data_IF_143039041298
#
_entry.id   IF_143039041298
#
_cell.length_a   1.000
_cell.length_b   1.000
_cell.length_c   1.000
_cell.angle_alpha   90.00
_cell.angle_beta   90.00
_cell.angle_gamma   90.00
#
_symmetry.space_group_name_H-M   'P 1'
#
loop_
_entity.id
_entity.type
_entity.pdbx_description
1 polymer ?
#
# COMPACT_ATOMS: atom_id res chain seq x y z
N UNK A 1 6.65 -14.88 0.64
CA UNK A 1 5.24 -13.99 1.05
C UNK A 1 5.47 -13.40 1.83
N UNK A 2 5.12 -12.00 1.68
CA UNK A 2 5.18 -11.06 2.84
C UNK A 2 3.46 -10.83 3.69
N UNK A 3 3.86 -10.75 4.96
CA UNK A 3 2.53 -10.66 5.93
C UNK A 3 2.38 -9.89 6.68
N UNK A 4 3.40 -8.75 6.29
CA UNK A 4 3.77 -7.46 7.13
C UNK A 4 2.75 -6.41 6.70
N UNK A 5 1.85 -4.95 7.53
CA UNK A 5 1.57 -4.53 7.79
C UNK A 5 1.53 -3.59 8.38
N UNK A 6 1.66 -2.11 7.54
CA UNK A 6 2.56 -0.63 8.44
C UNK A 6 1.40 -0.17 8.71
N UNK A 7 1.42 0.50 9.70
CA UNK A 7 -0.40 0.92 9.54
C UNK A 7 0.04 2.32 10.66
N UNK A 8 -0.18 3.44 10.08
CA UNK A 8 -0.24 5.07 10.00
C UNK A 8 -1.57 5.53 10.31
N UNK A 9 -1.55 5.80 11.73
CA UNK A 9 -2.38 6.58 12.56
C UNK A 9 -2.20 6.88 13.77
N UNK A 10 -2.64 8.08 13.89
CA UNK A 10 -2.45 9.22 15.01
C UNK A 10 -2.90 9.04 16.18
N UNK A 11 -3.93 8.00 16.14
CA UNK A 11 -4.91 7.67 17.37
C UNK A 11 -4.63 6.63 17.77
N UNK A 12 -3.95 6.60 18.96
CA UNK A 12 -3.54 5.56 19.94
C UNK A 12 -4.47 3.87 19.92
N UNK A 13 -5.52 3.88 20.22
CA UNK A 13 -6.45 3.42 20.28
C UNK A 13 -6.81 2.96 19.09
N UNK A 14 -6.50 3.52 18.13
CA UNK A 14 -7.10 2.76 16.94
C UNK A 14 -5.57 1.87 16.39
N UNK A 15 -4.29 2.63 16.73
CA UNK A 15 -3.32 1.52 16.63
C UNK A 15 -2.98 0.15 17.17
N UNK A 16 -3.53 0.60 18.49
CA UNK A 16 -4.01 -0.95 19.14
C UNK A 16 -4.80 -1.74 18.86
N UNK A 17 -5.69 -1.16 18.55
CA UNK A 17 -6.79 -1.93 18.27
C UNK A 17 -6.37 -2.86 16.27
N UNK A 18 -6.02 -2.17 15.68
CA UNK A 18 -5.45 -2.75 14.48
C UNK A 18 -4.44 -3.77 14.75
N UNK A 19 -3.25 -3.16 15.77
CA UNK A 19 -2.42 -4.20 15.55
C UNK A 19 -2.57 -5.57 16.68
N UNK A 20 -3.35 -5.47 17.31
CA UNK A 20 -4.28 -6.48 17.89
C UNK A 20 -5.36 -7.23 17.00
N UNK A 21 -5.99 -6.80 16.10
CA UNK A 21 -6.48 -7.70 15.07
C UNK A 21 -5.74 -8.45 13.81
N UNK A 22 -5.39 -7.45 13.32
CA UNK A 22 -4.03 -7.80 12.51
C UNK A 22 -2.76 -8.79 12.98
N UNK A 23 -2.39 -8.94 14.71
CA UNK A 23 -1.22 -9.98 15.16
C UNK A 23 -2.33 -10.99 14.96
N UNK A 24 -3.76 -11.34 15.72
CA UNK A 24 -4.46 -12.13 16.09
C UNK A 24 -5.18 -12.94 14.19
N UNK A 25 -5.27 -12.08 13.24
CA UNK A 25 -5.69 -12.93 11.78
C UNK A 25 -4.36 -12.97 11.29
N UNK A 26 -2.97 -13.29 11.85
CA UNK A 26 -2.15 -13.93 11.04
C UNK A 26 -0.80 -13.28 10.13
N UNK A 27 -0.95 -11.64 10.17
CA UNK A 27 -0.32 -10.44 9.86
C UNK A 27 0.70 -10.35 10.80
N UNK A 28 1.98 -9.64 10.23
CA UNK A 28 2.72 -9.12 11.02
C UNK A 28 2.68 -7.62 11.01
N UNK A 29 1.98 -6.92 12.20
CA UNK A 29 1.41 -5.32 12.07
C UNK A 29 3.02 -4.77 12.37
N UNK A 30 3.10 -3.53 11.84
CA UNK A 30 4.44 -2.43 12.09
C UNK A 30 3.40 -1.31 12.31
N UNK A 31 3.40 -0.42 13.40
CA UNK A 31 2.44 1.25 14.07
C UNK A 31 3.55 1.60 14.20
N UNK A 32 2.92 3.54 13.73
CA UNK A 32 3.20 4.14 13.71
C UNK A 32 2.88 5.37 14.05
N UNK A 33 2.94 6.63 14.62
CA UNK A 33 1.78 7.13 15.53
C UNK A 33 2.05 8.44 14.35
N UNK A 34 2.84 8.75 13.40
CA UNK A 34 2.71 9.74 12.04
C UNK A 34 3.60 9.42 10.69
N UNK A 35 3.09 9.99 9.65
CA UNK A 35 4.05 9.60 8.36
C UNK A 35 5.49 10.07 8.81
N UNK A 36 5.81 10.59 8.95
CA UNK A 36 7.61 10.95 9.15
C UNK A 36 7.95 9.84 9.71
N UNK A 37 7.25 9.06 11.18
CA UNK A 37 7.74 7.87 11.74
C UNK A 37 8.22 7.16 10.34
N UNK A 38 7.14 6.27 9.74
CA UNK A 38 7.12 5.55 8.49
C UNK A 38 8.16 6.25 7.34
N UNK A 39 8.47 7.31 7.36
CA UNK A 39 8.98 7.51 6.34
C UNK A 39 10.57 7.51 6.65
N UNK A 40 11.27 7.83 8.01
CA UNK A 40 12.48 7.59 8.50
C UNK A 40 12.58 6.19 8.53
N UNK A 41 11.90 4.95 8.28
CA UNK A 41 12.17 4.13 7.73
C UNK A 41 11.95 3.40 6.62
N UNK A 42 11.13 4.00 5.68
CA UNK A 42 10.95 3.50 4.95
C UNK A 42 11.46 2.45 3.67
N UNK A 43 12.47 3.34 3.41
CA UNK A 43 13.60 3.09 2.83
C UNK A 43 14.04 1.16 2.98
N UNK A 44 14.06 1.04 4.46
CA UNK A 44 14.59 -0.12 4.89
C UNK A 44 13.48 -1.11 5.75
N UNK A 45 11.99 -0.77 5.64
CA UNK A 45 11.20 -1.36 5.97
C UNK A 45 10.63 -2.28 4.88
N UNK A 46 10.41 -3.79 5.92
CA UNK A 46 9.89 -4.89 5.33
C UNK A 46 9.22 -4.59 3.99
N UNK A 47 9.05 -5.34 2.74
CA UNK A 47 8.00 -4.94 2.03
C UNK A 47 6.41 -5.00 2.32
N UNK A 48 5.72 -4.76 2.41
CA UNK A 48 3.93 -5.22 2.68
C UNK A 48 2.63 -4.45 2.41
N UNK A 49 2.35 -4.72 2.91
CA UNK A 49 0.89 -3.22 2.99
C UNK A 49 1.02 -1.92 3.62
N UNK A 50 0.64 -0.63 3.29
CA UNK A 50 0.64 0.37 4.24
C UNK A 50 -0.76 0.47 4.42
N UNK A 51 -0.94 0.65 5.46
CA UNK A 51 -2.20 1.24 6.36
C UNK A 51 -2.42 2.21 6.68
N UNK A 52 -2.88 3.49 6.43
CA UNK A 52 -2.17 5.15 6.44
C UNK A 52 -4.28 6.06 6.87
N UNK A 53 -4.09 6.19 8.02
CA UNK A 53 -5.65 7.35 8.08
C UNK A 53 -5.21 8.41 7.12
N UNK A 54 -6.16 9.02 6.52
CA UNK A 54 -5.74 9.82 5.70
C UNK A 54 -6.04 11.49 6.51
N UNK A 55 -6.33 11.20 7.93
CA UNK A 55 -6.06 12.82 8.13
C UNK A 55 -5.31 12.34 9.68
N UNK A 56 -4.37 13.26 9.55
CA UNK A 56 -3.01 13.21 10.50
C UNK A 56 -2.52 14.68 11.04
N UNK A 57 -2.53 14.84 12.09
CA UNK A 57 -1.21 15.91 12.38
C UNK A 57 -0.32 16.11 11.37
N UNK A 58 0.70 17.77 10.97
CA UNK A 58 1.53 17.31 10.42
C UNK A 58 1.20 16.65 8.69
N UNK A 59 2.04 16.28 8.43
CA UNK A 59 1.46 15.15 7.34
C UNK A 59 0.74 14.31 6.89
N UNK A 60 -0.18 14.54 6.27
CA UNK A 60 -1.75 13.45 6.06
C UNK A 60 -1.23 12.78 5.16
N UNK A 61 -2.11 11.60 4.72
CA UNK A 61 -2.64 10.69 4.44
C UNK A 61 -2.17 10.43 2.84
N UNK A 62 -2.55 11.78 2.37
CA UNK A 62 -2.81 11.96 0.79
C UNK A 62 -0.91 12.60 0.39
N UNK A 63 -0.45 13.20 1.19
CA UNK A 63 0.78 13.41 1.30
C UNK A 63 1.91 12.87 1.39
N UNK A 64 1.80 11.82 1.75
CA UNK A 64 2.61 10.36 2.21
C UNK A 64 2.61 9.97 1.41
N UNK A 65 1.45 9.64 0.82
CA UNK A 65 1.17 9.03 -0.81
C UNK A 65 2.36 9.39 -2.06
N UNK A 66 2.20 10.48 -1.86
CA UNK A 66 2.85 11.44 -3.06
C UNK A 66 4.48 11.37 -2.57
N UNK A 67 4.77 11.24 -1.43
CA UNK A 67 5.99 11.20 -0.71
C UNK A 67 6.57 10.06 -1.37
N UNK A 68 6.17 8.90 -0.80
CA UNK A 68 6.54 7.40 -1.08
C UNK A 68 6.40 6.80 -2.46
N UNK A 69 5.85 7.72 -3.59
CA UNK A 69 5.71 7.92 -4.67
C UNK A 69 7.08 8.25 -5.53
N UNK A 70 7.26 9.21 -4.91
CA UNK A 70 8.49 10.13 -5.15
C UNK A 70 9.75 9.59 -4.75
N UNK A 71 9.56 9.11 -4.39
CA UNK A 71 10.86 8.03 -3.66
C UNK A 71 11.07 6.78 -4.01
N UNK A 72 10.13 6.35 -4.93
CA UNK A 72 10.14 4.76 -5.75
C UNK A 72 9.34 4.19 -4.79
N UNK A 73 8.86 4.67 -3.80
CA UNK A 73 8.51 2.79 -3.22
C UNK A 73 6.69 2.66 -3.62
N UNK A 74 6.89 1.48 -4.14
CA UNK A 74 5.64 1.51 -5.04
C UNK A 74 4.43 0.05 -4.02
N UNK A 75 5.37 0.12 -2.97
CA UNK A 75 3.85 -0.68 -2.02
C UNK A 75 2.69 -0.45 -2.09
N UNK A 76 1.53 -1.47 -2.01
CA UNK A 76 0.46 -1.06 -1.72
C UNK A 76 0.07 -0.28 -0.88
N UNK A 77 -1.09 0.68 -0.76
CA UNK A 77 -1.37 1.81 0.08
C UNK A 77 -2.41 1.54 0.56
N UNK A 78 -3.40 1.83 1.65
CA UNK A 78 -4.77 0.98 1.54
C UNK A 78 -5.05 2.47 2.34
N UNK A 79 -5.58 3.62 2.13
CA UNK A 79 -5.92 4.84 3.07
C UNK A 79 -7.39 4.68 3.46
N UNK A 80 -7.58 4.92 5.22
CA UNK A 80 -8.89 4.58 5.56
C UNK A 80 -9.16 6.34 5.87
N UNK A 81 -10.58 6.60 5.33
CA UNK A 81 -10.97 7.66 5.30
C UNK A 81 -12.58 8.17 6.38
N UNK A 82 -12.80 9.24 6.82
CA UNK A 82 -13.58 9.16 7.70
C UNK A 82 -15.26 10.03 6.63
N UNK A 83 -15.92 9.77 7.37
CA UNK A 83 -17.46 10.23 6.39
C UNK A 83 -17.43 11.57 6.28
N UNK A 84 -17.43 12.09 4.63
CA UNK A 84 -17.20 13.11 4.40
C UNK A 84 -15.61 13.25 3.47
N UNK A 85 -14.50 12.85 3.65
CA UNK A 85 -13.65 12.67 3.31
C UNK A 85 -13.28 11.95 2.04
N UNK A 86 -14.80 11.54 1.33
CA UNK A 86 -14.44 11.19 0.06
C UNK A 86 -13.96 11.84 -0.99
N UNK A 87 -13.71 12.57 -1.11
CA UNK A 87 -12.88 13.75 -2.00
C UNK A 87 -11.40 13.27 -1.92
N UNK A 88 -11.17 12.97 -0.69
CA UNK A 88 -9.58 12.53 -0.68
C UNK A 88 -8.82 11.68 -0.99
N UNK A 89 -10.17 10.84 -0.80
CA UNK A 89 -10.06 9.42 -0.89
C UNK A 89 -9.95 9.17 -2.57
N UNK A 90 -10.75 9.86 -3.51
CA UNK A 90 -10.65 10.07 -4.50
C UNK A 90 -9.04 10.70 -5.22
N UNK A 91 -8.03 11.39 -4.80
CA UNK A 91 -7.42 12.20 -4.82
C UNK A 91 -6.21 10.87 -4.34
N UNK A 92 -6.17 10.22 -3.43
CA UNK A 92 -5.54 9.29 -3.24
C UNK A 92 -5.48 8.50 -4.48
N UNK A 93 -6.58 7.96 -4.73
CA UNK A 93 -6.73 6.58 -5.68
C UNK A 93 -5.85 7.12 -7.37
N UNK A 94 -6.14 8.40 -7.93
CA UNK A 94 -5.38 9.19 -8.60
C UNK A 94 -3.73 9.46 -8.23
N UNK A 95 -3.45 9.72 -7.15
CA UNK A 95 -1.83 9.05 -7.01
C UNK A 95 -1.50 7.76 -6.71
N UNK A 96 -2.38 6.59 -6.59
CA UNK A 96 -1.55 5.09 -6.86
C UNK A 96 -2.25 4.71 -5.97
N UNK A 97 -3.23 4.98 -5.03
CA UNK A 97 -3.06 3.69 -3.98
C UNK A 97 -3.96 2.73 -4.13
N UNK A 98 -3.89 1.68 -3.68
CA UNK A 98 -4.49 0.24 -4.27
C UNK A 98 -6.15 0.05 -3.97
N UNK A 99 -6.34 0.83 -2.76
CA UNK A 99 -7.75 0.89 -2.32
C UNK A 99 -7.93 2.47 -0.80
N UNK A 100 -9.03 2.07 -0.35
CA UNK A 100 -9.94 3.19 0.26
C UNK A 100 -10.64 2.44 1.41
N UNK A 101 -10.85 2.94 2.34
CA UNK A 101 -12.20 2.48 3.09
C UNK A 101 -12.46 3.53 3.94
N UNK A 102 -13.92 3.55 4.23
CA UNK A 102 -14.37 4.75 4.42
C UNK A 102 -14.69 3.75 6.19
N UNK A 103 -14.67 4.54 7.07
CA UNK A 103 -15.10 4.62 8.31
C UNK A 103 -16.55 4.72 8.75
N UNK A 104 -17.73 3.94 9.44
CA UNK A 104 -16.73 2.96 9.85
C UNK A 104 -17.19 1.54 8.59
N UNK A 105 -16.46 0.44 8.92
CA UNK A 105 -15.71 -0.51 8.21
C UNK A 105 -15.64 -2.03 9.15
N UNK A 106 -15.95 -2.70 8.29
CA UNK A 106 -16.19 -4.30 9.50
C UNK A 106 -14.24 -4.66 9.76
N UNK A 107 -14.39 -5.27 10.29
CA UNK A 107 -12.68 -6.31 10.53
C UNK A 107 -12.70 -6.86 9.30
N UNK A 108 -13.68 -7.54 8.62
CA UNK A 108 -13.59 -8.74 7.62
C UNK A 108 -13.29 -7.60 6.20
N UNK A 109 -13.88 -6.73 5.89
CA UNK A 109 -13.64 -5.69 5.13
C UNK A 109 -11.88 -5.24 4.93
N UNK A 110 -11.44 -4.86 6.16
CA UNK A 110 -10.21 -4.48 6.13
C UNK A 110 -9.27 -5.92 6.22
N UNK A 111 -9.40 -7.19 6.74
CA UNK A 111 -8.60 -7.69 6.37
C UNK A 111 -8.72 -8.44 4.78
N UNK A 112 -9.75 -8.43 4.03
CA UNK A 112 -9.43 -8.82 2.92
C UNK A 112 -9.03 -7.66 1.84
N UNK A 113 -9.02 -7.00 2.10
CA UNK A 113 -8.28 -5.52 1.45
C UNK A 113 -6.79 -5.85 1.53
N UNK A 114 -6.39 -5.74 2.61
CA UNK A 114 -5.08 -5.80 3.44
C UNK A 114 -4.28 -7.50 2.23
N UNK A 115 -5.43 -8.71 2.44
CA UNK A 115 -4.99 -9.59 1.55
C UNK A 115 -4.92 -9.75 0.25
N UNK A 116 -6.01 -8.92 0.20
CA UNK A 116 -5.73 -8.29 -1.75
C UNK A 116 -4.28 -7.79 -1.89
N UNK A 117 -4.19 -6.68 -1.24
CA UNK A 117 -3.08 -6.35 -1.45
C UNK A 117 -1.66 -6.70 -1.21
N UNK A 118 -1.48 -7.63 -0.62
CA UNK A 118 -0.58 -8.45 0.21
C UNK A 118 -0.45 -10.07 -1.18
N UNK A 119 -1.76 -10.04 -1.70
CA UNK A 119 -1.15 -11.06 -2.81
C UNK A 119 -0.99 -10.10 -4.29
N UNK A 120 -1.73 -8.91 -4.47
CA UNK A 120 -1.37 -8.46 -5.77
C UNK A 120 0.74 -8.02 -5.28
N UNK A 121 0.80 -7.75 -4.53
CA UNK A 121 2.43 -7.28 -4.30
C UNK A 121 2.92 -8.85 -4.51
N UNK A 122 2.68 -9.98 -4.14
CA UNK A 122 3.80 -11.09 -4.37
C UNK A 122 3.31 -11.39 -6.44
N UNK A 123 2.30 -10.93 -6.59
CA UNK A 123 2.30 -11.16 -8.29
C UNK A 123 2.72 -9.96 -8.78
N UNK A 124 2.86 -9.49 -8.61
CA UNK A 124 3.36 -8.13 -9.64
C UNK A 124 5.44 -8.38 -9.30
N UNK A 125 6.34 -8.61 -8.03
CA UNK A 125 7.36 -9.37 -8.05
C UNK A 125 7.09 -10.30 -9.13
N UNK A 126 6.27 -11.13 -8.74
CA UNK A 126 6.61 -12.69 -10.23
C UNK A 126 6.21 -11.82 -11.91
N UNK A 127 5.73 -11.02 -11.85
CA UNK A 127 5.07 -10.40 -13.26
C UNK A 127 6.59 -9.54 -13.86
N UNK A 128 6.87 -8.87 -12.56
CA UNK A 128 8.50 -8.43 -13.17
C UNK A 128 9.52 -9.31 -13.33
N UNK A 129 9.77 -10.22 -12.95
CA UNK A 129 10.76 -11.17 -13.04
C UNK A 129 10.28 -11.53 -14.50
N UNK A 130 9.04 -11.95 -14.97
CA UNK A 130 8.86 -12.76 -15.90
C UNK A 130 8.63 -11.83 -17.24
N UNK A 131 8.82 -10.33 -16.89
CA UNK A 131 8.26 -9.38 -17.75
C UNK A 131 10.11 -9.06 -18.27
N UNK A 132 11.03 -9.04 -17.40
CA UNK A 132 12.49 -8.77 -17.99
C UNK A 132 12.94 -10.27 -18.64
N UNK A 133 12.29 -11.55 -18.37
CA UNK A 133 12.97 -12.43 -19.12
C UNK A 133 11.95 -12.36 -20.93
N UNK A 134 11.03 -11.84 -20.20
CA UNK A 134 10.21 -11.75 -21.73
C UNK A 134 10.50 -10.51 -22.62
N UNK A 135 11.21 -9.27 -21.92
CA UNK A 135 11.74 -8.62 -22.72
C UNK A 135 13.10 -8.39 -23.34
N UNK A 136 13.77 -9.76 -22.60
CA UNK A 136 15.45 -9.94 -22.75
C UNK A 136 15.10 -10.36 -24.30
N UNK A 137 14.12 -11.79 -24.41
CA UNK A 137 13.63 -12.26 -25.43
C UNK A 137 13.03 -11.11 -27.02
N UNK A 138 12.33 -10.78 -26.11
CA UNK A 138 11.97 -9.75 -27.23
C UNK A 138 13.18 -8.85 -27.81
N UNK A 139 14.32 -8.31 -27.15
CA UNK A 139 15.04 -7.49 -27.75
C UNK A 139 16.00 -8.21 -28.65
N UNK A 140 16.08 -9.66 -28.43
CA UNK A 140 16.49 -10.16 -29.42
C UNK A 140 15.78 -10.75 -31.04
N UNK A 141 14.55 -10.45 -30.43
CA UNK A 141 13.50 -10.02 -32.14
C UNK A 141 13.65 -9.05 -32.25
N UNK A 142 12.88 -8.91 -33.80
CA UNK A 142 12.30 -7.54 -34.08
C UNK A 142 11.67 -6.45 -33.39
N UNK A 143 11.68 -5.12 -33.44
CA UNK A 143 10.87 -4.30 -32.41
C UNK A 143 9.13 -4.37 -33.10
N UNK A 144 9.27 -4.93 -34.11
CA UNK A 144 8.05 -5.23 -34.92
C UNK A 144 7.22 -6.28 -33.76
N UNK A 145 7.17 -6.99 -33.59
CA UNK A 145 7.11 -8.21 -32.76
C UNK A 145 6.45 -7.72 -31.72
N UNK A 146 7.67 -6.82 -31.12
CA UNK A 146 7.03 -5.89 -29.68
C UNK A 146 5.48 -5.16 -29.91
N UNK A 147 5.44 -4.29 -30.91
CA UNK A 147 4.13 -3.73 -31.38
C UNK A 147 3.17 -4.44 -31.31
N UNK A 148 3.19 -5.72 -31.90
CA UNK A 148 2.21 -6.92 -32.01
C UNK A 148 1.90 -6.81 -30.64
N UNK A 149 2.46 -7.12 -29.59
CA UNK A 149 2.78 -7.44 -28.02
C UNK A 149 1.68 -6.33 -27.42
N UNK A 150 1.75 -5.51 -27.87
CA UNK A 150 1.17 -4.39 -26.91
C UNK A 150 -0.19 -4.32 -27.02
#
# INVERSE_FOLDING_TARGET
MSDVVHVIDDDEAMRESLDFLLDASGFRPRTYAAAADFLAVADTAEPGCIVTDIRMPGMNGLELVGELRARGNSLPIVVITGHGDVPLAVEAMKAGVADFLEKPFSDDVLLATIRRCLDGLAQSESHLAEAKRINEILDQLSPRERDVLK
#
